data_IF_849150834822
#
_entry.id   IF_849150834822
#
_cell.length_a   1.000
_cell.length_b   1.000
_cell.length_c   1.000
_cell.angle_alpha   90.00
_cell.angle_beta   90.00
_cell.angle_gamma   90.00
#
_symmetry.space_group_name_H-M   'P 1'
#
loop_
_entity.id
_entity.type
_entity.pdbx_description
1 polymer ?
#
# COMPACT_ATOMS: atom_id res chain seq x y z
N UNK A 1 36.39 26.94 -1.77
CA UNK A 1 36.62 25.72 -1.00
C UNK A 1 34.90 25.20 -1.09
N UNK A 2 35.24 24.16 -1.22
CA UNK A 2 33.54 23.41 -2.05
C UNK A 2 33.18 22.78 -0.48
N UNK A 3 31.87 22.86 -0.08
CA UNK A 3 30.95 22.48 0.78
C UNK A 3 29.58 22.70 0.38
N UNK A 4 29.40 21.27 -0.59
CA UNK A 4 28.16 21.26 -1.74
C UNK A 4 27.12 20.43 -0.21
N UNK A 5 26.76 21.08 0.80
CA UNK A 5 25.90 20.43 1.48
C UNK A 5 25.07 19.48 0.77
N UNK A 6 25.53 18.49 0.44
CA UNK A 6 24.48 17.22 0.26
C UNK A 6 23.21 17.33 1.48
N UNK A 7 22.43 18.69 1.54
CA UNK A 7 20.92 18.53 2.25
C UNK A 7 20.30 17.28 1.92
N UNK A 8 19.94 16.19 2.45
CA UNK A 8 19.36 14.66 2.36
C UNK A 8 17.74 15.16 2.42
N UNK A 9 17.43 15.20 1.13
CA UNK A 9 15.69 15.25 0.52
C UNK A 9 15.16 14.85 1.82
N UNK A 10 14.79 15.70 2.57
CA UNK A 10 13.51 14.72 3.27
C UNK A 10 12.00 14.81 2.52
N UNK A 11 12.09 13.76 2.29
CA UNK A 11 11.16 13.17 1.37
C UNK A 11 9.95 13.28 2.26
N UNK A 12 9.09 13.92 2.46
CA UNK A 12 7.43 13.73 3.20
C UNK A 12 6.86 12.64 2.79
N UNK A 13 7.26 11.87 3.31
CA UNK A 13 6.44 10.56 3.03
C UNK A 13 5.44 10.25 4.27
N UNK A 14 4.19 10.32 3.84
CA UNK A 14 3.12 10.24 4.85
C UNK A 14 2.86 9.26 4.97
N UNK A 15 3.37 8.44 5.91
CA UNK A 15 2.96 6.65 6.26
C UNK A 15 1.82 6.75 7.25
N UNK A 16 0.75 6.07 6.37
CA UNK A 16 -0.29 5.27 7.37
C UNK A 16 -0.45 4.62 7.61
N UNK A 17 -0.29 4.00 8.85
CA UNK A 17 -0.92 2.60 9.19
C UNK A 17 -2.06 1.80 9.26
N UNK A 18 -3.07 0.91 8.64
CA UNK A 18 -4.16 0.89 9.53
C UNK A 18 -4.09 -1.10 9.57
N UNK A 19 -5.07 -1.05 10.57
CA UNK A 19 -5.46 -2.69 11.20
C UNK A 19 -6.32 -3.07 10.24
N UNK A 20 -6.44 -3.80 9.02
CA UNK A 20 -7.62 -4.30 8.49
C UNK A 20 -7.87 -5.94 9.13
N UNK A 21 -9.59 -5.68 8.91
CA UNK A 21 -9.81 -6.84 9.44
C UNK A 21 -10.48 -7.43 8.37
N UNK A 22 -9.94 -8.79 8.23
CA UNK A 22 -10.82 -9.33 7.04
C UNK A 22 -12.06 -10.53 7.30
N UNK A 23 -13.13 -10.97 7.03
CA UNK A 23 -13.73 -12.27 7.34
C UNK A 23 -12.83 -13.50 8.03
N UNK A 24 -13.90 -13.51 8.70
CA UNK A 24 -12.90 -15.11 9.50
C UNK A 24 -11.66 -14.92 10.68
N UNK A 25 -12.31 -13.62 11.44
CA UNK A 25 -11.17 -13.48 12.61
C UNK A 25 -10.03 -13.02 12.17
N UNK A 26 -9.59 -13.37 10.23
CA UNK A 26 -7.80 -13.17 10.16
C UNK A 26 -7.68 -11.42 10.39
N UNK A 27 -6.48 -10.90 10.42
CA UNK A 27 -6.26 -9.74 10.40
C UNK A 27 -5.13 -9.42 9.38
N UNK A 28 -5.09 -8.21 8.74
CA UNK A 28 -3.82 -7.50 8.12
C UNK A 28 -3.90 -6.59 8.65
N UNK A 29 -2.14 -6.24 8.96
CA UNK A 29 -1.39 -5.43 9.30
C UNK A 29 -1.36 -4.65 8.09
N UNK A 30 -1.62 -3.93 7.51
CA UNK A 30 -1.26 -2.78 6.31
C UNK A 30 -0.96 -1.21 6.74
N UNK A 31 0.62 -1.47 6.41
CA UNK A 31 1.31 0.26 6.09
C UNK A 31 1.08 0.89 4.62
N UNK A 32 0.55 1.56 4.56
CA UNK A 32 0.07 2.46 3.52
C UNK A 32 0.86 4.00 3.53
N UNK A 33 2.44 3.92 2.31
CA UNK A 33 3.23 4.91 2.36
C UNK A 33 2.47 5.35 1.47
N UNK A 34 2.58 7.16 1.15
CA UNK A 34 2.23 7.79 0.24
C UNK A 34 3.51 8.47 -0.15
N UNK A 35 4.07 8.78 -1.16
CA UNK A 35 5.10 9.03 -2.04
C UNK A 35 4.88 10.47 -2.40
N UNK A 36 5.30 11.62 -2.57
CA UNK A 36 5.53 13.12 -2.83
C UNK A 36 4.74 12.92 -4.54
N UNK A 37 5.25 12.11 -5.45
CA UNK A 37 4.38 11.73 -6.53
C UNK A 37 3.30 10.92 -6.50
N UNK A 38 2.64 11.06 -5.31
CA UNK A 38 1.07 10.29 -5.37
C UNK A 38 0.84 8.65 -5.43
N UNK A 39 2.32 8.41 -5.36
CA UNK A 39 2.13 6.56 -4.99
C UNK A 39 1.91 6.36 -3.74
N UNK A 40 1.08 5.18 -4.00
CA UNK A 40 1.11 3.98 -2.71
C UNK A 40 2.08 3.05 -2.64
N UNK A 41 2.89 3.05 -1.89
CA UNK A 41 3.52 1.75 -1.40
C UNK A 41 2.86 0.97 -0.28
N UNK A 42 2.13 0.03 -0.38
CA UNK A 42 1.25 -0.82 0.08
C UNK A 42 2.50 -1.83 0.78
N UNK A 43 2.21 -2.33 2.15
CA UNK A 43 3.42 -3.44 2.50
C UNK A 43 2.09 -4.25 3.82
N UNK A 44 2.20 -5.27 3.30
CA UNK A 44 1.99 -6.73 4.17
C UNK A 44 2.45 -7.31 5.29
N UNK A 45 3.64 -7.37 6.29
CA UNK A 45 4.51 -7.66 6.89
C UNK A 45 4.79 -9.18 7.18
N UNK A 46 3.49 -9.73 7.42
CA UNK A 46 3.25 -11.13 7.66
C UNK A 46 2.65 -11.93 7.20
N UNK A 47 2.97 -11.91 5.39
CA UNK A 47 3.33 -12.01 4.32
C UNK A 47 4.57 -11.85 3.96
N UNK A 48 5.48 -10.83 4.09
CA UNK A 48 6.88 -10.10 3.43
C UNK A 48 6.08 -9.51 2.17
N UNK A 49 4.83 -8.94 1.71
CA UNK A 49 4.44 -8.65 0.48
C UNK A 49 4.63 -7.50 0.41
N UNK A 50 5.00 -6.84 -0.71
CA UNK A 50 4.74 -5.12 -0.88
C UNK A 50 3.92 -4.90 -2.21
N UNK A 51 3.39 -4.09 -2.62
CA UNK A 51 2.78 -3.34 -3.98
C UNK A 51 3.00 -2.09 -3.71
N UNK A 52 3.18 -1.78 -4.84
CA UNK A 52 3.30 -0.02 -5.17
C UNK A 52 1.85 0.45 -6.57
N UNK A 53 1.18 1.00 -6.03
CA UNK A 53 0.15 1.88 -6.94
C UNK A 53 0.27 2.86 -7.36
N UNK A 54 -0.69 3.32 -7.96
CA UNK A 54 0.15 5.16 -8.37
C UNK A 54 -1.40 5.51 -8.92
N UNK A 55 -1.94 6.83 -8.49
CA UNK A 55 -3.04 7.53 -8.24
C UNK A 55 -3.57 7.80 -9.57
N UNK A 56 -2.29 7.82 -10.88
CA UNK A 56 -2.52 7.89 -12.08
C UNK A 56 -3.79 7.07 -12.74
N UNK A 57 -3.42 5.45 -12.16
CA UNK A 57 -4.06 4.60 -12.83
C UNK A 57 -5.43 4.18 -12.84
N UNK A 58 -6.27 4.03 -13.61
CA UNK A 58 -7.71 3.25 -12.88
C UNK A 58 -7.78 2.62 -11.61
N UNK A 59 -8.45 2.97 -10.65
CA UNK A 59 -8.41 2.46 -9.27
C UNK A 59 -9.08 0.74 -9.77
N UNK A 60 -9.83 -0.01 -10.41
CA UNK A 60 -10.43 -0.84 -10.89
C UNK A 60 -9.15 -1.57 -11.53
N UNK A 61 -8.04 -1.44 -12.11
CA UNK A 61 -7.14 -2.11 -12.74
C UNK A 61 -6.09 -2.43 -11.38
N UNK A 62 -5.82 -1.10 -10.47
CA UNK A 62 -5.04 -1.32 -9.28
C UNK A 62 -5.60 -2.43 -8.17
N UNK A 63 -7.38 -2.72 -7.85
CA UNK A 63 -7.95 -3.24 -7.27
C UNK A 63 -7.81 -5.21 -8.04
N UNK A 64 -7.76 -5.29 -8.89
CA UNK A 64 -7.47 -6.33 -10.08
C UNK A 64 -6.03 -7.01 -9.79
N UNK A 65 -4.89 -6.06 -9.73
CA UNK A 65 -3.44 -6.01 -9.60
C UNK A 65 -3.20 -6.70 -8.36
N UNK A 66 -3.85 -5.91 -7.18
CA UNK A 66 -3.28 -6.32 -5.57
C UNK A 66 -4.11 -7.33 -5.68
N UNK A 67 -5.34 -7.66 -6.05
CA UNK A 67 -6.21 -9.06 -5.26
C UNK A 67 -5.53 -10.48 -6.18
N UNK A 68 -5.04 -10.11 -7.61
CA UNK A 68 -4.00 -11.31 -8.11
C UNK A 68 -2.53 -11.22 -7.42
N UNK A 69 -2.20 -10.32 -7.24
CA UNK A 69 -0.90 -10.27 -6.04
C UNK A 69 -0.92 -11.19 -5.04
N UNK A 70 -1.81 -10.54 -3.99
CA UNK A 70 -2.44 -11.46 -2.91
C UNK A 70 -2.41 -12.67 -2.59
N UNK A 71 -3.28 -13.57 -4.44
CA UNK A 71 -3.71 -14.41 -4.71
C UNK A 71 -2.41 -15.25 -4.69
N UNK A 72 -1.60 -14.83 -5.68
CA UNK A 72 -0.43 -15.27 -6.05
C UNK A 72 0.55 -15.77 -4.48
N UNK A 73 0.60 -14.84 -3.58
CA UNK A 73 1.43 -15.33 -2.70
C UNK A 73 0.50 -16.01 -1.50
N UNK A 74 -0.43 -16.76 -1.91
CA UNK A 74 -1.31 -17.60 -1.22
C UNK A 74 -1.69 -16.74 0.18
N UNK A 75 -1.94 -15.64 0.05
CA UNK A 75 -2.89 -15.13 1.79
C UNK A 75 -3.93 -15.66 2.20
N UNK A 76 -3.74 -16.36 3.08
CA UNK A 76 -4.93 -17.52 3.51
C UNK A 76 -6.20 -16.92 3.87
N UNK A 77 -6.88 -15.30 3.78
CA UNK A 77 -7.96 -14.86 3.98
C UNK A 77 -8.08 -14.32 2.52
N UNK A 78 -9.61 -13.59 3.17
CA UNK A 78 -10.43 -13.10 1.79
C UNK A 78 -9.38 -12.03 1.17
N UNK A 79 -8.52 -12.10 -0.36
CA UNK A 79 -7.95 -11.11 -0.86
C UNK A 79 -8.67 -10.18 -1.18
N UNK A 80 -10.04 -10.54 -1.49
CA UNK A 80 -11.11 -9.43 -2.57
C UNK A 80 -11.10 -8.26 -1.23
N UNK A 81 -11.38 -8.85 -0.68
CA UNK A 81 -12.04 -7.97 0.54
C UNK A 81 -10.72 -7.16 1.22
N UNK A 82 -9.53 -7.46 1.31
CA UNK A 82 -8.41 -7.10 2.04
C UNK A 82 -8.30 -5.70 0.28
N UNK A 83 -8.20 -6.09 -0.58
CA UNK A 83 -7.89 -5.71 -2.11
C UNK A 83 -8.67 -4.08 -1.62
N UNK A 84 -10.02 -4.48 -1.13
CA UNK A 84 -11.04 -3.44 -1.60
C UNK A 84 -11.18 -2.69 -0.32
N UNK A 85 -10.35 -3.15 0.97
CA UNK A 85 -9.83 -2.32 2.04
C UNK A 85 -8.47 -1.21 1.80
N UNK A 86 -7.70 -1.65 1.14
CA UNK A 86 -6.46 -1.40 0.33
C UNK A 86 -6.88 0.02 -0.13
N UNK A 87 -7.78 -0.10 -1.73
CA UNK A 87 -8.22 0.83 -2.34
C UNK A 87 -8.97 1.83 -1.60
N UNK A 88 -9.95 1.48 -0.34
CA UNK A 88 -10.55 2.24 0.14
C UNK A 88 -9.83 3.20 1.29
N UNK A 89 -9.04 2.68 2.01
CA UNK A 89 -8.09 3.84 2.47
C UNK A 89 -7.28 4.50 1.57
N UNK A 90 -6.50 4.02 0.48
CA UNK A 90 -5.89 4.75 -0.70
C UNK A 90 -7.19 5.89 -1.16
N UNK A 91 -7.95 5.70 -1.44
CA UNK A 91 -9.25 6.92 -1.95
C UNK A 91 -9.26 8.13 -0.63
N UNK A 92 -8.82 7.56 0.67
CA UNK A 92 -9.21 8.92 1.82
C UNK A 92 -8.14 9.92 1.24
N UNK A 93 -7.00 9.74 0.54
CA UNK A 93 -5.81 10.28 0.15
C UNK A 93 -5.55 10.80 -1.03
N UNK A 94 -6.58 11.02 -2.34
CA UNK A 94 -6.91 11.19 -3.30
C UNK A 94 -7.22 12.48 -3.25
#
# INVERSE_FOLDING_TARGET
MDETAHKGRMTNLITSYEKITISGNKYAEVFLNITEDKRFIISIPSISWSAEISQLDELKEQFNHLQSSLNFHMFEGNTEELAAAIIKEAEKHI
#
